data_IF_976675152287
#
_entry.id   IF_976675152287
#
_cell.length_a   1.000
_cell.length_b   1.000
_cell.length_c   1.000
_cell.angle_alpha   90.00
_cell.angle_beta   90.00
_cell.angle_gamma   90.00
#
_symmetry.space_group_name_H-M   'P 1'
#
loop_
_entity.id
_entity.type
_entity.pdbx_description
1 polymer ?
#
# COMPACT_ATOMS: atom_id res chain seq x y z
N UNK A 1 -6.27 11.97 -55.46
CA UNK A 1 -6.69 12.11 -54.38
C UNK A 1 -6.03 11.74 -53.15
N UNK A 2 -5.17 12.25 -52.65
CA UNK A 2 -4.56 11.81 -51.40
C UNK A 2 -5.22 11.51 -49.91
N UNK A 3 -5.00 10.16 -49.82
CA UNK A 3 -5.63 9.52 -48.44
C UNK A 3 -4.91 10.07 -47.44
N UNK A 4 -5.03 10.73 -46.63
CA UNK A 4 -4.58 11.27 -45.32
C UNK A 4 -4.40 9.69 -43.98
N UNK A 5 -3.38 9.58 -44.26
CA UNK A 5 -3.30 8.24 -42.87
C UNK A 5 -3.64 9.17 -41.53
N UNK A 6 -4.77 9.33 -41.20
CA UNK A 6 -4.73 9.45 -39.84
C UNK A 6 -3.72 8.22 -38.91
N UNK A 7 -3.09 9.45 -38.29
CA UNK A 7 -1.74 9.36 -37.31
C UNK A 7 -2.22 8.28 -36.20
N UNK A 8 -1.62 7.43 -35.84
CA UNK A 8 -1.90 6.02 -34.98
C UNK A 8 -2.06 7.36 -33.50
N UNK A 9 -2.72 7.36 -32.88
CA UNK A 9 -3.25 8.22 -31.57
C UNK A 9 -2.72 7.53 -30.78
N UNK A 10 -1.19 7.87 -30.43
CA UNK A 10 -0.75 7.77 -28.95
C UNK A 10 -2.06 7.41 -27.82
N UNK A 11 -2.44 6.26 -27.45
CA UNK A 11 -3.24 6.18 -26.51
C UNK A 11 -2.40 6.45 -25.37
N UNK A 12 -2.66 7.58 -24.41
CA UNK A 12 -2.34 7.96 -22.99
C UNK A 12 -2.13 6.33 -22.30
N UNK A 13 -1.49 5.55 -22.13
CA UNK A 13 -1.50 4.49 -21.52
C UNK A 13 -1.57 4.49 -19.90
N UNK A 14 -2.32 4.47 -18.66
CA UNK A 14 -2.34 4.62 -17.81
C UNK A 14 -1.48 3.43 -17.16
N UNK A 15 -0.01 4.34 -16.18
CA UNK A 15 1.06 3.58 -16.28
C UNK A 15 0.36 2.40 -14.87
N UNK A 16 0.55 1.25 -14.90
CA UNK A 16 0.13 0.57 -13.59
C UNK A 16 1.25 -0.02 -13.58
N UNK A 17 1.10 -0.53 -12.02
CA UNK A 17 1.87 -1.50 -11.19
C UNK A 17 1.59 -2.83 -10.76
N UNK A 18 2.19 -3.82 -11.11
CA UNK A 18 1.67 -5.35 -10.92
C UNK A 18 1.55 -5.57 -9.38
N UNK A 19 0.11 -6.03 -8.68
CA UNK A 19 -0.17 -6.12 -7.58
C UNK A 19 0.49 -7.73 -6.91
N UNK A 20 0.91 -8.49 -7.81
CA UNK A 20 1.39 -10.16 -7.56
C UNK A 20 0.00 -10.86 -7.25
N UNK A 21 -1.01 -10.46 -7.84
CA UNK A 21 -2.09 -11.40 -7.21
C UNK A 21 -2.30 -12.51 -8.52
N UNK A 22 -2.24 -13.31 -8.06
CA UNK A 22 -2.21 -14.39 -9.48
C UNK A 22 -3.85 -13.92 -10.35
N UNK A 23 -3.76 -13.71 -12.09
CA UNK A 23 -5.42 -13.62 -12.19
C UNK A 23 -6.05 -12.10 -11.93
N UNK A 24 -5.29 -11.22 -10.81
CA UNK A 24 -6.13 -10.06 -10.33
C UNK A 24 -5.30 -9.42 -11.91
N UNK A 25 -3.81 -9.10 -11.82
CA UNK A 25 -3.38 -8.44 -13.03
C UNK A 25 -3.63 -8.75 -14.20
N UNK A 26 -4.15 -9.71 -14.79
CA UNK A 26 -4.45 -10.29 -15.74
C UNK A 26 -5.72 -9.19 -16.20
N UNK A 27 -6.75 -9.67 -15.50
CA UNK A 27 -8.48 -8.65 -14.69
C UNK A 27 -8.21 -7.49 -14.80
N UNK A 28 -7.38 -6.66 -14.27
CA UNK A 28 -6.70 -5.22 -14.39
C UNK A 28 -5.69 -4.87 -15.70
N UNK A 29 -5.19 -5.49 -16.56
CA UNK A 29 -4.84 -5.19 -17.31
C UNK A 29 -3.29 -4.94 -17.14
N UNK A 30 -2.28 -5.39 -15.88
CA UNK A 30 -1.01 -5.35 -15.79
C UNK A 30 -1.06 -4.31 -14.00
N UNK A 31 -2.20 -4.48 -13.32
CA UNK A 31 -2.40 -4.05 -11.91
C UNK A 31 -2.63 -2.91 -11.97
N UNK A 32 -2.31 -2.62 -10.77
CA UNK A 32 -3.01 -0.85 -10.26
C UNK A 32 -2.87 -0.18 -10.84
N UNK A 33 -3.20 1.24 -11.11
CA UNK A 33 -3.23 2.70 -11.80
C UNK A 33 -1.99 3.44 -10.50
N UNK A 34 -0.77 3.76 -11.51
CA UNK A 34 0.05 4.92 -10.26
C UNK A 34 -0.08 5.93 -10.35
N UNK A 35 -0.07 6.57 -9.20
CA UNK A 35 -0.55 7.93 -8.75
C UNK A 35 -1.62 7.77 -8.58
N UNK A 36 -2.59 7.11 -8.27
CA UNK A 36 -4.35 6.95 -7.85
C UNK A 36 -4.61 6.09 -6.58
N UNK A 37 -5.17 6.56 -6.24
CA UNK A 37 -6.39 6.07 -4.87
C UNK A 37 -7.06 5.06 -5.33
N UNK A 38 -6.78 3.60 -4.71
CA UNK A 38 -7.28 2.42 -5.07
C UNK A 38 -8.40 2.54 -4.19
N UNK A 39 -9.72 1.98 -3.90
CA UNK A 39 -10.33 1.72 -3.32
C UNK A 39 -10.99 0.09 -3.25
N UNK A 40 -10.43 -0.95 -1.85
CA UNK A 40 -10.70 -1.65 -1.72
C UNK A 40 -11.61 -2.21 -1.06
N UNK A 41 -13.19 -2.53 -1.43
CA UNK A 41 -14.24 -2.71 -0.33
C UNK A 41 -15.12 -3.93 -0.23
N UNK A 42 -15.22 -4.56 0.79
CA UNK A 42 -15.72 -5.83 1.58
C UNK A 42 -16.25 -5.93 2.18
N UNK A 43 -16.85 -7.10 3.12
CA UNK A 43 -17.20 -7.23 4.31
C UNK A 43 -16.23 -7.82 5.47
N UNK A 44 -16.59 -7.89 6.43
CA UNK A 44 -15.54 -8.44 7.18
C UNK A 44 -14.85 -9.91 6.83
N UNK A 45 -13.81 -10.21 6.91
CA UNK A 45 -13.07 -11.45 6.66
C UNK A 45 -13.01 -11.80 5.28
N UNK A 46 -13.34 -11.07 4.19
CA UNK A 46 -13.24 -10.71 2.64
C UNK A 46 -11.85 -10.75 1.79
N UNK A 47 -10.82 -10.68 2.93
CA UNK A 47 -9.44 -10.88 2.43
C UNK A 47 -8.62 -9.11 2.18
N UNK A 48 -9.58 -8.19 2.55
CA UNK A 48 -9.01 -7.17 2.51
C UNK A 48 -7.63 -6.73 2.97
N UNK A 49 -7.26 -7.03 3.90
CA UNK A 49 -5.86 -6.80 4.18
C UNK A 49 -4.88 -7.56 4.11
N UNK A 50 -5.06 -8.65 3.82
CA UNK A 50 -4.33 -9.72 3.14
C UNK A 50 -3.75 -9.36 1.64
N UNK A 51 -4.86 -8.77 0.51
CA UNK A 51 -4.93 -8.06 -0.62
C UNK A 51 -3.63 -7.03 -0.32
N UNK A 52 -3.98 -5.87 0.58
CA UNK A 52 -3.27 -4.69 0.74
C UNK A 52 -1.89 -4.95 1.37
N UNK A 53 -1.56 -5.96 1.91
CA UNK A 53 -0.16 -6.28 2.73
C UNK A 53 0.40 -7.13 1.39
N UNK A 54 -0.12 -8.34 0.88
CA UNK A 54 0.41 -8.73 -0.86
C UNK A 54 0.79 -7.90 -1.46
N UNK A 55 -0.30 -6.67 -2.07
CA UNK A 55 0.74 -5.63 -3.01
C UNK A 55 1.76 -5.36 -2.42
N UNK A 56 2.04 -4.37 -1.28
CA UNK A 56 2.73 -3.84 -0.72
C UNK A 56 4.32 -5.10 -0.42
N UNK A 57 3.78 -6.24 0.16
CA UNK A 57 5.46 -6.90 0.01
C UNK A 57 5.79 -7.24 -1.22
N UNK A 58 4.84 -7.35 -2.58
CA UNK A 58 5.08 -7.52 -3.85
C UNK A 58 6.05 -6.57 -4.25
N UNK A 59 5.55 -5.07 -3.62
CA UNK A 59 6.68 -3.79 -4.30
C UNK A 59 7.58 -4.01 -3.88
N UNK A 60 7.79 -4.21 -2.86
CA UNK A 60 8.95 -4.31 -1.75
C UNK A 60 10.24 -5.55 -2.38
N UNK A 61 9.44 -6.20 -2.57
CA UNK A 61 10.39 -7.65 -2.77
C UNK A 61 10.76 -8.15 -4.43
N UNK A 62 10.07 -7.56 -5.39
CA UNK A 62 10.39 -7.65 -7.00
C UNK A 62 10.02 -6.05 -7.50
N UNK A 63 10.20 -4.77 -6.82
CA UNK A 63 10.27 -3.90 -7.67
C UNK A 63 11.53 -2.69 -6.70
N UNK A 64 11.47 -3.49 -5.07
CA UNK A 64 12.39 -2.25 -4.28
C UNK A 64 11.30 -1.02 -3.78
N UNK A 65 10.57 -0.95 -3.87
CA UNK A 65 10.02 0.08 -3.81
C UNK A 65 9.05 -0.09 -2.06
N UNK A 66 9.58 0.28 -1.25
CA UNK A 66 9.19 0.63 0.00
C UNK A 66 7.75 0.97 0.62
N UNK A 67 7.19 0.76 1.23
CA UNK A 67 5.77 0.49 1.64
C UNK A 67 5.38 1.08 3.36
N UNK A 68 4.32 1.78 3.42
CA UNK A 68 3.74 2.01 4.49
C UNK A 68 2.47 1.68 4.70
N UNK A 69 2.09 0.70 5.95
CA UNK A 69 0.79 0.42 6.15
C UNK A 69 0.23 0.75 7.42
N UNK A 70 -0.62 1.37 7.22
CA UNK A 70 -1.37 1.95 8.28
C UNK A 70 -3.10 1.30 9.00
N UNK A 71 -2.65 0.98 10.02
CA UNK A 71 -3.65 0.21 10.54
C UNK A 71 -4.22 0.85 11.63
N UNK A 72 -5.94 0.57 11.31
CA UNK A 72 -7.06 1.47 12.83
C UNK A 72 -7.43 0.10 13.69
N UNK A 73 -7.54 -1.16 13.61
CA UNK A 73 -8.13 -2.11 13.63
C UNK A 73 -7.26 -2.97 14.41
N UNK A 74 -6.32 -3.65 13.58
CA UNK A 74 -5.45 -4.64 14.12
C UNK A 74 -3.97 -4.25 14.55
N UNK A 75 -3.68 -4.85 15.63
CA UNK A 75 -2.00 -4.64 16.02
C UNK A 75 -1.25 -4.71 15.43
N UNK A 76 0.00 -4.05 14.95
CA UNK A 76 0.87 -4.41 14.42
C UNK A 76 1.59 -5.91 14.33
N UNK A 77 1.69 -6.06 15.80
CA UNK A 77 2.18 -7.86 15.85
C UNK A 77 1.35 -9.03 15.18
N UNK A 78 -0.05 -8.32 15.49
CA UNK A 78 -1.36 -9.60 14.67
C UNK A 78 -0.64 -9.24 13.40
N UNK A 79 -0.93 -8.27 12.58
CA UNK A 79 -0.36 -8.06 10.73
C UNK A 79 0.58 -8.93 10.54
N UNK A 80 1.93 -8.95 11.63
CA UNK A 80 3.02 -9.32 10.97
C UNK A 80 2.80 -11.30 11.35
N UNK A 81 2.18 -11.48 11.92
CA UNK A 81 2.05 -12.81 12.77
C UNK A 81 1.17 -13.83 11.43
N UNK A 82 -0.17 -12.47 11.10
CA UNK A 82 -1.02 -13.12 9.95
C UNK A 82 -0.26 -13.15 8.88
N UNK A 83 0.87 -12.57 8.33
CA UNK A 83 1.24 -12.39 7.47
C UNK A 83 2.58 -13.45 7.10
N UNK A 84 3.22 -14.34 8.18
CA UNK A 84 3.85 -14.61 8.37
C UNK A 84 3.19 -16.29 8.10
N UNK A 85 2.11 -16.56 8.14
CA UNK A 85 1.34 -17.75 7.38
C UNK A 85 1.01 -18.05 6.13
N UNK A 86 1.71 -16.30 5.54
CA UNK A 86 1.61 -16.68 3.58
C UNK A 86 3.06 -16.99 3.53
N UNK A 87 3.91 -16.83 4.28
CA UNK A 87 5.29 -17.26 3.85
C UNK A 87 5.68 -15.82 3.49
N UNK A 88 5.23 -14.31 4.36
CA UNK A 88 5.83 -13.42 4.01
C UNK A 88 6.10 -12.27 5.42
N UNK A 89 7.85 -12.35 5.47
CA UNK A 89 8.38 -11.64 6.81
C UNK A 89 8.64 -10.71 6.65
N UNK A 90 7.38 -9.90 7.30
CA UNK A 90 7.49 -8.34 7.16
C UNK A 90 8.27 -7.92 8.01
N UNK A 91 8.46 -8.77 8.97
CA UNK A 91 9.60 -8.22 10.18
C UNK A 91 10.64 -7.96 9.49
N UNK A 92 11.66 -8.81 8.41
CA UNK A 92 12.48 -8.51 7.84
C UNK A 92 12.24 -7.23 7.01
N UNK A 93 11.40 -7.03 6.61
CA UNK A 93 11.25 -5.89 5.65
C UNK A 93 11.24 -4.89 6.41
N UNK A 94 11.09 -4.83 7.92
CA UNK A 94 11.17 -3.96 8.80
C UNK A 94 12.24 -3.17 9.09
N UNK A 95 12.38 -4.44 9.59
CA UNK A 95 14.15 -4.38 9.93
C UNK A 95 14.86 -3.07 8.86
N UNK A 96 14.92 -3.93 7.60
CA UNK A 96 15.58 -3.46 6.29
C UNK A 96 15.19 -1.84 6.13
N UNK A 97 14.11 -1.61 6.76
CA UNK A 97 13.52 -0.25 6.60
C UNK A 97 13.31 0.23 5.26
N UNK A 98 11.99 -1.05 4.37
CA UNK A 98 11.53 -1.20 3.36
C UNK A 98 9.80 -1.14 3.81
N UNK A 99 9.60 -1.85 4.79
CA UNK A 99 7.96 -1.55 5.44
C UNK A 99 8.54 -0.54 6.80
N UNK A 100 6.91 0.10 6.63
CA UNK A 100 6.85 0.90 7.89
C UNK A 100 5.52 0.41 8.43
N UNK A 101 5.01 -0.07 9.42
CA UNK A 101 3.23 -0.30 9.74
C UNK A 101 3.38 0.82 10.85
N UNK A 102 2.10 1.50 10.66
CA UNK A 102 2.18 2.55 11.87
C UNK A 102 0.49 2.27 12.22
N UNK A 103 0.39 2.01 13.69
CA UNK A 103 -1.08 1.73 14.38
C UNK A 103 -1.39 3.06 14.59
N UNK A 104 -2.84 3.27 13.94
CA UNK A 104 -3.45 4.66 14.00
C UNK A 104 -4.81 3.81 15.12
N UNK A 105 -4.58 3.24 15.65
CA UNK A 105 -5.82 2.57 16.98
C UNK A 105 -5.82 3.52 17.54
N UNK A 106 -7.52 4.49 17.85
CA UNK A 106 -7.66 4.69 18.98
C UNK A 106 -7.39 4.11 20.10
N UNK A 107 -6.81 5.80 21.21
CA UNK A 107 -6.20 5.10 22.17
C UNK A 107 -7.37 4.96 23.34
N UNK A 108 -7.78 3.71 23.93
CA UNK A 108 -8.88 3.23 24.91
C UNK A 108 -8.50 4.20 26.34
N UNK A 109 -7.41 4.65 26.49
CA UNK A 109 -7.34 5.30 27.81
C UNK A 109 -6.81 6.79 27.29
N UNK A 110 -6.94 7.20 26.32
CA UNK A 110 -7.16 8.60 25.96
C UNK A 110 -8.29 9.44 26.29
N UNK A 111 -8.32 10.72 27.02
CA UNK A 111 -8.84 11.19 27.59
C UNK A 111 -9.46 12.31 26.37
N UNK A 112 -9.74 11.57 24.77
CA UNK A 112 -10.11 12.06 23.92
C UNK A 112 -11.51 11.89 24.10
N UNK A 113 -12.52 13.72 24.52
CA UNK A 113 -13.79 13.82 23.88
C UNK A 113 -14.22 13.49 22.90
N UNK A 114 -15.49 12.27 23.01
CA UNK A 114 -15.81 12.17 22.19
C UNK A 114 -15.41 12.38 20.36
N UNK A 115 -14.69 11.75 19.58
CA UNK A 115 -15.13 11.59 18.61
C UNK A 115 -14.24 12.17 17.70
N UNK A 116 -12.85 12.86 18.11
CA UNK A 116 -12.19 13.71 17.38
C UNK A 116 -11.06 12.60 17.40
N UNK A 117 -10.98 12.04 16.27
CA UNK A 117 -9.38 10.99 15.89
C UNK A 117 -8.82 12.54 15.23
N UNK A 118 -7.52 12.39 15.94
CA UNK A 118 -6.30 13.22 15.70
C UNK A 118 -5.67 12.69 13.99
N UNK A 119 -6.56 13.54 13.26
CA UNK A 119 -5.73 13.34 11.79
C UNK A 119 -4.55 14.23 11.50
N UNK A 120 -4.40 15.33 12.18
CA UNK A 120 -3.05 15.73 12.17
C UNK A 120 -1.61 15.34 12.78
N UNK A 121 -1.53 14.08 13.92
CA UNK A 121 -0.41 13.31 14.56
C UNK A 121 -0.64 12.48 13.42
N UNK A 122 -1.83 11.63 12.79
CA UNK A 122 -1.36 10.60 11.94
C UNK A 122 -1.21 10.97 10.42
N UNK A 123 -1.24 12.60 9.89
CA UNK A 123 -0.80 12.89 8.93
C UNK A 123 0.56 13.13 8.95
N UNK A 124 0.72 13.72 10.63
CA UNK A 124 2.46 13.63 10.76
C UNK A 124 3.25 12.88 11.15
N UNK A 125 3.18 11.36 11.32
CA UNK A 125 3.04 10.25 11.26
C UNK A 125 3.82 9.82 10.35
N UNK A 126 3.20 9.65 9.69
CA UNK A 126 2.78 9.19 8.05
C UNK A 126 3.77 9.91 7.01
N UNK A 127 3.86 11.40 7.40
CA UNK A 127 4.87 12.47 6.99
C UNK A 127 6.21 12.38 7.22
N UNK A 128 6.42 11.58 8.58
CA UNK A 128 7.57 11.22 8.92
C UNK A 128 8.32 10.08 8.23
N UNK A 129 7.36 9.09 8.07
CA UNK A 129 7.47 7.43 7.58
C UNK A 129 8.36 7.95 6.14
N UNK A 130 7.18 8.80 5.43
CA UNK A 130 7.72 9.07 4.48
C UNK A 130 9.15 9.64 4.47
N UNK A 131 9.54 10.52 4.70
CA UNK A 131 10.31 10.93 4.66
C UNK A 131 11.78 10.08 5.00
N UNK A 132 12.10 9.37 6.26
CA UNK A 132 12.67 8.32 6.44
C UNK A 132 13.02 7.55 5.12
N UNK A 133 11.93 7.00 4.55
CA UNK A 133 12.06 5.60 3.02
C UNK A 133 12.63 6.30 2.35
N UNK A 134 12.29 8.34 1.78
CA UNK A 134 12.71 8.61 0.77
C UNK A 134 14.31 8.85 0.87
N UNK A 135 15.00 9.20 2.19
CA UNK A 135 16.55 9.58 2.66
C UNK A 135 16.89 7.95 2.52
N UNK A 136 16.57 7.24 2.87
CA UNK A 136 17.03 6.07 2.38
C UNK A 136 17.48 5.50 0.96
N UNK A 137 16.46 5.50 0.12
CA UNK A 137 16.01 5.03 -1.27
C UNK A 137 16.82 6.64 -2.48
N UNK A 138 16.91 7.66 -1.60
CA UNK A 138 17.32 8.83 -2.30
C UNK A 138 19.23 8.55 -2.38
N UNK A 139 20.09 7.89 -1.76
CA UNK A 139 21.49 7.40 -1.87
C UNK A 139 21.41 6.45 -2.61
#
# INVERSE_FOLDING_TARGET
MKDKKFGKSDKMQVQKLPTGIEGFDDVCRGGLPVSRSTLVSGTSGTGKTVFSLQYLHHGICNFDEPGIFVTFEESPLDIIRNAASFGWDLQELIDQNKLFILDASPDPDGQDVAGNFDLSGLIERISYAIRKLHNLFSQ
#
